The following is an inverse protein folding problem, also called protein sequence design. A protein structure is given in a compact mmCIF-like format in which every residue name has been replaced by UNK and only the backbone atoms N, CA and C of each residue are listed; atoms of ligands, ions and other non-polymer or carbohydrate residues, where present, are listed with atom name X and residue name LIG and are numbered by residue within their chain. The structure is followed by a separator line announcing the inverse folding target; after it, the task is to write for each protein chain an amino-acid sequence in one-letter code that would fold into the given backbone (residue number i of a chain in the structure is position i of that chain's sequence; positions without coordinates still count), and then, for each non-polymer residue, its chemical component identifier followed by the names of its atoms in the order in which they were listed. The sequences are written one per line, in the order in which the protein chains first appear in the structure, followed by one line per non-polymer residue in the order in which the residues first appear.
data_IF_102625672907
#
_entry.id   IF_102625672907
#
_cell.length_a   1.000
_cell.length_b   1.000
_cell.length_c   1.000
_cell.angle_alpha   90.00
_cell.angle_beta   90.00
_cell.angle_gamma   90.00
#
_symmetry.space_group_name_H-M   'P 1'
#
loop_
_entity.id
_entity.type
_entity.pdbx_description
1 polymer ?
#
# COMPACT_ATOMS: atom_id res chain seq x y z
N UNK A 1 13.39 16.37 19.03
CA UNK A 1 13.38 14.49 18.34
C UNK A 1 13.36 14.84 16.98
N UNK A 2 14.19 13.89 16.26
CA UNK A 2 13.96 13.56 14.73
C UNK A 2 13.05 12.55 14.81
N UNK A 3 11.80 12.94 13.56
CA UNK A 3 11.05 12.34 13.26
C UNK A 3 11.76 10.49 12.84
N UNK A 4 11.28 9.71 13.10
CA UNK A 4 10.88 8.13 13.08
C UNK A 4 11.38 7.88 11.33
N UNK A 5 10.47 8.45 10.79
CA UNK A 5 10.88 8.52 9.62
C UNK A 5 11.94 8.82 8.73
N UNK A 6 13.23 9.56 9.27
CA UNK A 6 13.93 10.63 8.79
C UNK A 6 15.06 9.73 7.73
N UNK A 7 14.85 9.51 6.91
CA UNK A 7 16.27 8.66 6.31
C UNK A 7 15.61 6.97 6.07
N UNK A 8 14.52 6.97 6.60
CA UNK A 8 13.49 5.59 6.14
C UNK A 8 13.21 5.32 4.58
N UNK A 9 13.19 4.04 4.29
CA UNK A 9 13.11 3.86 2.55
C UNK A 9 11.48 3.45 2.42
N UNK A 10 10.88 4.27 2.12
CA UNK A 10 9.69 4.02 1.50
C UNK A 10 9.36 3.46 0.35
N UNK A 11 8.42 2.54 -0.01
CA UNK A 11 7.87 2.13 -1.34
C UNK A 11 6.21 2.11 -1.06
N UNK A 12 5.61 3.07 -2.38
CA UNK A 12 4.40 2.79 -2.18
C UNK A 12 3.50 2.71 -3.39
N UNK A 13 3.02 1.83 -3.60
CA UNK A 13 1.66 1.79 -5.05
C UNK A 13 0.76 2.13 -5.34
N UNK A 14 0.25 2.81 -6.21
CA UNK A 14 -0.88 3.58 -6.19
C UNK A 14 -1.09 4.83 -6.20
N UNK A 15 0.76 5.53 -5.88
CA UNK A 15 0.81 7.04 -5.16
C UNK A 15 0.82 8.58 -6.27
N UNK A 16 -0.37 8.22 -7.19
CA UNK A 16 -0.51 9.05 -7.91
C UNK A 16 -2.19 9.84 -7.66
N UNK A 17 -2.98 9.27 -6.61
CA UNK A 17 -4.18 9.80 -6.13
C UNK A 17 -4.20 9.21 -5.16
N UNK A 18 -5.91 9.53 -4.62
CA UNK A 18 -6.36 9.82 -3.20
C UNK A 18 -5.31 9.10 -1.75
N UNK A 19 -5.42 8.08 -1.14
CA UNK A 19 -4.64 7.69 0.07
C UNK A 19 -3.41 7.72 -0.55
N UNK A 20 -2.78 7.04 -1.46
CA UNK A 20 -1.31 6.72 -1.75
C UNK A 20 -0.41 8.04 -2.08
N UNK A 21 -1.15 8.84 -3.03
CA UNK A 21 -0.59 10.61 -2.90
C UNK A 21 -0.16 11.04 -2.02
N UNK A 22 -1.75 10.84 -0.79
CA UNK A 22 -1.42 11.71 0.70
C UNK A 22 -0.07 11.02 1.42
N UNK A 23 -0.28 9.68 1.38
CA UNK A 23 1.09 9.13 2.09
C UNK A 23 2.31 9.66 1.46
N UNK A 24 2.47 9.39 0.23
CA UNK A 24 3.29 10.08 -0.31
C UNK A 24 4.09 11.21 0.59
N UNK A 25 3.00 12.48 0.01
CA UNK A 25 3.02 13.54 0.73
C UNK A 25 3.30 13.79 2.12
N UNK A 26 2.82 12.70 2.72
CA UNK A 26 3.07 12.81 4.54
C UNK A 26 4.76 12.00 4.64
N UNK A 27 4.70 11.05 4.33
CA UNK A 27 6.23 10.29 4.45
C UNK A 27 7.28 11.24 4.19
N UNK A 28 7.11 11.79 3.01
CA UNK A 28 8.73 12.72 2.46
C UNK A 28 8.29 13.90 3.26
N UNK A 29 7.71 14.42 3.64
CA UNK A 29 7.77 15.40 4.70
C UNK A 29 8.03 15.29 6.13
N UNK A 30 7.99 14.15 6.57
CA UNK A 30 8.82 13.60 7.30
C UNK A 30 9.31 12.87 7.46
N UNK A 31 10.42 13.00 6.14
CA UNK A 31 12.13 13.25 6.03
C UNK A 31 12.31 11.65 5.46
N UNK A 32 11.35 10.46 5.15
CA UNK A 32 11.52 9.58 4.33
C UNK A 32 11.90 9.65 2.93
N UNK A 33 12.73 8.27 2.80
CA UNK A 33 13.26 8.56 1.38
C UNK A 33 12.35 7.96 0.38
N UNK A 34 11.09 8.42 -0.02
CA UNK A 34 9.72 7.65 -0.88
C UNK A 34 10.50 6.99 -1.95
N UNK A 35 10.23 6.34 -2.73
CA UNK A 35 9.79 5.46 -4.18
C UNK A 35 8.63 5.41 -4.16
N UNK A 36 7.52 5.65 -5.43
CA UNK A 36 6.14 5.46 -5.57
C UNK A 36 6.02 5.00 -7.13
N UNK A 37 4.93 3.98 -7.05
CA UNK A 37 4.94 3.36 -8.50
C UNK A 37 2.98 3.58 -8.55
N UNK A 38 3.02 3.57 -9.99
CA UNK A 38 1.35 3.88 -10.41
C UNK A 38 1.88 3.92 -12.50
N UNK A 39 0.48 3.90 -12.80
CA UNK A 39 0.42 2.92 -14.29
C UNK A 39 0.59 4.45 -15.42
N UNK A 40 0.20 5.63 -14.75
CA UNK A 40 0.10 6.52 -15.89
C UNK A 40 1.47 7.51 -15.73
N UNK A 41 2.33 7.44 -16.80
CA UNK A 41 3.39 8.09 -17.01
C UNK A 41 3.25 9.69 -16.33
N UNK A 42 2.42 9.98 -17.45
CA UNK A 42 2.24 11.94 -17.07
C UNK A 42 1.71 12.33 -15.36
N UNK A 43 0.83 11.42 -14.98
CA UNK A 43 0.50 11.34 -13.56
C UNK A 43 2.17 11.78 -12.48
N UNK A 44 2.75 10.16 -12.73
CA UNK A 44 3.75 9.74 -11.95
C UNK A 44 4.77 10.93 -12.50
N UNK A 45 5.45 11.70 -13.34
CA UNK A 45 5.94 12.83 -13.54
C UNK A 45 5.93 14.15 -12.67
N UNK A 46 4.37 14.03 -13.23
CA UNK A 46 3.94 15.35 -12.28
C UNK A 46 3.76 15.15 -10.64
N UNK A 47 3.51 14.28 -10.27
CA UNK A 47 3.84 13.62 -8.41
C UNK A 47 5.34 13.92 -8.02
N UNK A 48 5.89 13.40 -8.92
CA UNK A 48 7.71 13.58 -8.63
C UNK A 48 7.58 14.89 -8.37
N UNK A 49 7.43 15.88 -9.70
CA UNK A 49 7.82 17.00 -9.53
C UNK A 49 7.04 18.22 -8.38
N UNK A 50 5.72 17.46 -7.94
CA UNK A 50 5.30 17.92 -7.31
C UNK A 50 5.37 18.14 -5.10
N UNK A 51 6.63 16.86 -5.49
CA UNK A 51 6.70 16.27 -4.09
C UNK A 51 8.78 15.96 -4.35
N UNK A 52 9.46 17.25 -4.21
CA UNK A 52 11.04 17.48 -4.28
C UNK A 52 11.52 16.12 -3.37
N UNK A 53 12.05 15.30 -3.28
CA UNK A 53 12.83 14.14 -2.59
C UNK A 53 11.77 12.78 -2.58
N UNK A 54 10.78 12.55 -3.61
CA UNK A 54 9.91 11.55 -4.05
C UNK A 54 10.27 10.94 -5.40
N UNK A 55 10.89 9.50 -5.75
CA UNK A 55 10.82 9.09 -6.92
C UNK A 55 9.54 8.02 -7.88
N UNK A 56 9.15 8.77 -8.73
CA UNK A 56 7.90 7.79 -9.37
C UNK A 56 8.46 7.20 -10.34
N UNK A 57 8.05 5.56 -10.45
CA UNK A 57 8.18 4.41 -11.32
C UNK A 57 6.68 4.30 -12.01
N UNK A 58 7.21 4.38 -12.98
CA UNK A 58 5.83 3.90 -13.79
C UNK A 58 6.14 2.02 -13.87
N UNK A 59 4.84 1.70 -13.49
CA UNK A 59 4.61 0.13 -13.41
C UNK A 59 3.30 -0.23 -13.38
N UNK A 60 2.73 -1.16 -13.74
CA UNK A 60 1.07 -1.84 -13.17
C UNK A 60 1.64 -3.37 -12.12
N UNK A 61 1.18 -2.84 -10.60
CA UNK A 61 1.29 -3.91 -10.15
C UNK A 61 0.18 -5.45 -10.74
N UNK A 62 -0.72 -5.30 -11.52
CA UNK A 62 -1.27 -6.29 -11.80
C UNK A 62 -0.49 -6.83 -13.18
N UNK A 63 0.51 -5.97 -13.59
CA UNK A 63 1.33 -6.81 -14.49
C UNK A 63 2.68 -7.65 -14.17
N UNK A 64 2.36 -8.81 -14.37
CA UNK A 64 3.68 -9.94 -13.93
C UNK A 64 5.17 -9.16 -14.69
N UNK A 65 4.95 -8.81 -15.72
CA UNK A 65 6.28 -8.19 -16.71
C UNK A 65 6.80 -6.94 -15.57
N UNK A 66 6.03 -6.33 -15.20
CA UNK A 66 6.40 -5.23 -13.90
C UNK A 66 6.68 -5.57 -12.64
N UNK A 67 6.79 -6.38 -12.42
CA UNK A 67 6.82 -6.55 -10.65
C UNK A 67 8.11 -6.78 -10.84
N UNK A 68 9.27 -7.37 -11.39
CA UNK A 68 11.03 -6.90 -11.30
C UNK A 68 11.82 -5.56 -11.48
N UNK A 69 11.43 -5.26 -12.89
CA UNK A 69 11.43 -4.28 -12.83
C UNK A 69 11.40 -3.08 -12.07
N UNK A 70 10.03 -3.21 -11.82
CA UNK A 70 9.52 -2.20 -10.02
C UNK A 70 10.57 -2.35 -9.12
N UNK A 71 10.58 -3.86 -8.87
CA UNK A 71 11.98 -4.00 -7.77
C UNK A 71 13.24 -3.45 -7.82
N UNK A 72 13.54 -3.88 -8.73
CA UNK A 72 14.51 -3.20 -9.18
C UNK A 72 15.16 -2.11 -9.11
N UNK A 73 14.08 -1.06 -9.75
CA UNK A 73 14.03 0.06 -9.53
C UNK A 73 14.07 0.99 -8.39
N UNK A 74 13.41 0.85 -7.70
CA UNK A 74 12.51 0.57 -6.59
C UNK A 74 14.01 0.63 -5.47
N UNK A 75 14.90 -0.84 -5.28
CA UNK A 75 15.73 -1.03 -4.26
C UNK A 75 17.16 0.12 -5.04
N UNK A 76 17.22 0.41 -5.87
CA UNK A 76 17.97 1.09 -6.88
C UNK A 76 18.00 2.78 -6.17
N UNK A 77 16.73 2.87 -6.43
CA UNK A 77 16.71 4.88 -6.10
C UNK A 77 16.50 4.89 -4.65
N UNK A 78 16.26 3.84 -3.52
CA UNK A 78 16.26 3.90 -2.68
C UNK A 78 17.49 3.75 -1.36
N UNK A 79 18.39 3.14 -2.48
CA UNK A 79 19.46 1.69 -1.78
C UNK A 79 19.22 0.46 -0.87
N UNK A 80 18.12 0.23 -1.16
CA UNK A 80 17.14 -0.72 0.12
C UNK A 80 15.88 -0.51 0.21
N UNK A 81 15.15 -1.30 1.25
CA UNK A 81 13.83 -1.10 1.31
C UNK A 81 13.36 -0.96 3.10
N UNK A 82 12.88 -0.16 3.26
CA UNK A 82 12.37 -0.41 4.79
C UNK A 82 11.08 -0.39 5.19
N UNK A 83 10.27 0.27 4.28
CA UNK A 83 8.85 -0.13 4.22
C UNK A 83 7.90 -0.30 2.94
N UNK A 84 7.28 -1.21 2.76
CA UNK A 84 6.84 -1.70 1.80
C UNK A 84 4.86 -1.25 1.90
N UNK A 85 4.31 -0.21 0.92
CA UNK A 85 2.95 0.25 1.46
C UNK A 85 2.15 -0.22 0.30
N UNK A 86 1.40 -1.92 0.31
CA UNK A 86 0.72 -2.03 -1.01
C UNK A 86 -0.73 -1.08 -0.93
N UNK A 87 -0.57 -0.23 -1.50
CA UNK A 87 -2.12 0.44 -1.15
C UNK A 87 -2.39 1.01 -2.58
N UNK A 88 -2.39 0.32 -4.36
CA UNK A 88 -2.58 0.34 -5.08
C UNK A 88 -3.83 -0.86 -5.14
N UNK A 89 -4.89 -0.49 -5.94
CA UNK A 89 -6.42 -1.53 -5.44
C UNK A 89 -7.48 -1.00 -6.70
N UNK A 90 -8.42 -2.10 -7.05
CA UNK A 90 -9.76 -2.24 -7.80
C UNK A 90 -10.71 -2.66 -6.58
N UNK A 91 -11.35 -2.12 -7.37
CA UNK A 91 -13.18 -2.10 -7.44
C UNK A 91 -13.51 -3.28 -7.51
N UNK A 92 -13.22 -4.05 -8.81
CA UNK A 92 -14.13 -4.58 -9.54
C UNK A 92 -15.18 -4.02 -10.64
N UNK A 93 -16.34 -4.47 -10.78
CA UNK A 93 -17.07 -4.00 -11.57
C UNK A 93 -17.38 -2.11 -10.74
N UNK A 94 -17.59 -0.87 -11.72
CA UNK A 94 -18.28 0.04 -11.54
C UNK A 94 -18.94 0.18 -12.37
N UNK A 95 -20.19 0.84 -12.35
CA UNK A 95 -21.02 0.57 -10.57
C UNK A 95 -20.46 -0.44 -10.33
N UNK A 96 -20.92 -0.56 -8.59
CA UNK A 96 -20.70 -1.82 -8.34
C UNK A 96 -21.73 -2.38 -8.68
N UNK A 97 -21.51 -4.18 -8.65
CA UNK A 97 -23.01 -5.03 -9.32
C UNK A 97 -22.69 -5.94 -7.94
N UNK A 98 -24.12 -6.81 -7.52
CA UNK A 98 -24.29 -8.14 -7.37
C UNK A 98 -23.24 -9.18 -7.93
N UNK A 99 -22.83 -10.25 -7.11
CA UNK A 99 -22.18 -11.38 -7.43
C UNK A 99 -22.04 -12.11 -8.67
N UNK A 100 -23.72 -12.44 -8.58
CA UNK A 100 -24.68 -12.82 -9.99
C UNK A 100 -24.62 -12.01 -11.48
N UNK A 101 -23.77 -10.92 -11.12
CA UNK A 101 -23.94 -9.96 -12.40
C UNK A 101 -22.63 -9.31 -12.26
N UNK A 102 -21.62 -10.32 -11.95
CA UNK A 102 -20.01 -9.65 -11.92
C UNK A 102 -19.26 -10.43 -12.99
N UNK A 103 -19.00 -9.78 -13.89
CA UNK A 103 -17.97 -10.36 -15.06
C UNK A 103 -16.77 -11.02 -14.28
N UNK A 104 -16.73 -12.05 -14.74
CA UNK A 104 -15.56 -13.21 -14.35
C UNK A 104 -14.46 -12.29 -14.56
N UNK A 105 -14.15 -11.58 -15.23
CA UNK A 105 -12.72 -10.70 -15.73
C UNK A 105 -12.76 -9.69 -14.62
N UNK A 106 -14.00 -8.67 -14.12
CA UNK A 106 -13.80 -7.98 -12.91
C UNK A 106 -13.45 -8.50 -11.68
N UNK A 107 -13.87 -9.73 -11.33
CA UNK A 107 -13.71 -10.12 -10.50
C UNK A 107 -11.44 -10.86 -10.49
N UNK A 108 -11.46 -11.24 -11.47
CA UNK A 108 -10.15 -11.42 -11.90
C UNK A 108 -8.79 -10.19 -11.78
N UNK A 109 -9.76 -9.30 -12.44
CA UNK A 109 -8.73 -8.29 -12.11
C UNK A 109 -8.60 -7.48 -10.63
N UNK A 110 -9.76 -7.62 -10.27
CA UNK A 110 -9.40 -6.71 -8.86
C UNK A 110 -8.79 -8.30 -7.79
N UNK A 111 -8.74 -8.83 -7.91
CA UNK A 111 -7.67 -10.65 -7.52
C UNK A 111 -6.30 -9.94 -7.48
N UNK A 112 -6.03 -9.81 -9.12
CA UNK A 112 -4.90 -9.53 -9.79
C UNK A 112 -4.38 -8.27 -8.99
N UNK A 113 -5.21 -7.44 -9.11
CA UNK A 113 -4.49 -6.03 -8.71
C UNK A 113 -4.51 -6.37 -6.92
N UNK A 114 -5.48 -6.56 -5.97
CA UNK A 114 -5.53 -6.46 -4.87
C UNK A 114 -5.16 -7.17 -3.85
N UNK A 115 -5.12 -8.78 -4.54
CA UNK A 115 -4.31 -9.79 -3.88
C UNK A 115 -2.91 -10.54 -4.90
N UNK A 116 -2.61 -10.89 -5.83
CA UNK A 116 -1.61 -11.35 -6.46
C UNK A 116 -0.35 -10.08 -7.00
N UNK A 117 -0.62 -9.03 -7.57
CA UNK A 117 0.62 -7.73 -6.97
C UNK A 117 0.68 -7.71 -6.24
N UNK A 118 0.58 -7.13 -4.92
CA UNK A 118 1.09 -7.37 -3.72
C UNK A 118 1.83 -8.65 -3.29
N UNK A 119 1.07 -9.48 -3.31
CA UNK A 119 2.26 -10.89 -3.46
C UNK A 119 3.27 -10.93 -4.45
N UNK A 120 3.05 -10.58 -5.16
CA UNK A 120 4.62 -10.90 -6.09
C UNK A 120 5.27 -9.64 -5.78
N UNK A 121 4.96 -8.52 -5.83
CA UNK A 121 5.57 -7.60 -5.34
C UNK A 121 6.38 -7.50 -3.77
N UNK A 122 6.24 -7.77 -3.05
CA UNK A 122 6.59 -8.51 -1.63
C UNK A 122 7.58 -9.57 -1.91
N UNK A 123 7.00 -10.22 -2.48
CA UNK A 123 8.41 -11.34 -2.69
C UNK A 123 9.56 -11.24 -3.41
N UNK A 124 9.17 -10.06 -4.66
CA UNK A 124 10.21 -9.95 -5.09
C UNK A 124 11.54 -8.62 -3.90
N UNK A 125 10.24 -8.07 -3.59
CA UNK A 125 11.16 -6.97 -2.37
C UNK A 125 11.73 -8.23 -0.89
N UNK A 126 11.73 -8.93 -0.43
CA UNK A 126 11.30 -9.78 0.13
C UNK A 126 12.89 -9.61 0.79
N UNK A 127 13.79 -9.85 -0.16
CA UNK A 127 15.70 -9.92 0.14
C UNK A 127 16.12 -8.83 0.69
N UNK A 128 15.32 -7.34 0.25
CA UNK A 128 15.63 -6.03 0.31
C UNK A 128 15.15 -6.19 2.50
N UNK A 129 13.59 -6.21 2.62
CA UNK A 129 13.30 -5.91 3.47
C UNK A 129 13.81 -6.78 4.66
N UNK A 130 14.45 -8.50 4.51
CA UNK A 130 15.02 -9.00 5.34
C UNK A 130 16.57 -8.28 5.77
N UNK A 131 16.96 -7.78 4.75
CA UNK A 131 18.24 -7.10 4.46
C UNK A 131 18.41 -5.56 5.40
N UNK A 132 16.96 -5.17 5.53
CA UNK A 132 16.71 -4.11 6.45
C UNK A 132 16.68 -4.89 7.84
N UNK A 133 16.22 -5.61 8.20
CA UNK A 133 16.05 -6.42 9.36
C UNK A 133 16.97 -6.60 9.91
N UNK A 134 17.99 -7.29 8.99
CA UNK A 134 19.04 -7.83 9.81
C UNK A 134 20.34 -6.53 10.42
N UNK A 135 19.84 -4.94 9.44
CA UNK A 135 20.94 -3.93 9.63
C UNK A 135 20.01 -3.50 10.70
N UNK A 136 19.17 -3.81 11.46
CA UNK A 136 18.33 -3.28 13.06
C UNK A 136 17.72 -1.72 12.61
N UNK A 137 16.83 -2.04 11.07
CA UNK A 137 16.40 -0.50 11.10
C UNK A 137 15.11 -1.20 10.73
N UNK A 138 14.82 -2.01 10.75
CA UNK A 138 13.26 -2.40 10.84
C UNK A 138 12.82 -3.19 9.64
N UNK A 139 11.82 -4.07 9.42
CA UNK A 139 10.82 -4.17 7.96
C UNK A 139 9.81 -4.39 8.41
N UNK A 140 9.08 -3.13 7.63
CA UNK A 140 7.55 -3.12 7.31
C UNK A 140 6.64 -3.22 6.14
N UNK A 141 6.15 -4.01 5.97
CA UNK A 141 4.78 -4.64 4.81
C UNK A 141 3.31 -3.80 5.30
N UNK A 142 2.93 -3.15 4.90
CA UNK A 142 1.58 -2.87 5.04
C UNK A 142 0.93 -2.49 4.04
N UNK A 143 -0.65 -3.83 3.78
CA UNK A 143 -1.07 -3.91 3.07
C UNK A 143 -2.41 -3.82 3.38
N UNK A 144 -3.22 -2.22 2.68
CA UNK A 144 -4.14 -1.25 2.86
C UNK A 144 -5.22 -2.57 2.61
N UNK A 145 -6.17 -2.72 3.68
CA UNK A 145 -7.27 -3.17 3.86
C UNK A 145 -8.86 -2.68 4.03
N UNK A 146 -9.77 -2.88 3.78
CA UNK A 146 -10.95 -2.41 4.28
C UNK A 146 -11.78 -3.16 4.77
N UNK A 147 -12.82 -2.68 5.58
CA UNK A 147 -13.83 -3.08 6.37
C UNK A 147 -14.80 -4.23 5.44
N UNK A 148 -14.56 -4.41 4.42
CA UNK A 148 -15.37 -5.10 3.28
C UNK A 148 -14.61 -6.20 3.15
N UNK A 149 -13.13 -6.47 3.92
CA UNK A 149 -12.86 -7.35 3.96
C UNK A 149 -13.27 -8.77 5.07
N UNK A 150 -14.07 -7.63 5.70
CA UNK A 150 -14.44 -8.60 7.43
C UNK A 150 -16.38 -8.39 7.34
N UNK A 151 -17.01 -7.40 6.66
CA UNK A 151 -18.32 -7.29 6.33
C UNK A 151 -18.58 -7.44 5.09
N UNK A 152 -19.59 -8.07 4.98
CA UNK A 152 -20.36 -8.71 3.71
C UNK A 152 -21.22 -7.74 3.50
N UNK A 153 -20.74 -6.88 2.28
CA UNK A 153 -21.99 -6.22 1.66
C UNK A 153 -22.34 -6.29 0.40
N UNK A 154 -23.49 -6.54 0.31
CA UNK A 154 -24.21 -6.56 -1.33
C UNK A 154 -23.87 -6.09 -2.52
N UNK A 155 -23.38 -6.12 -3.42
CA UNK A 155 -22.53 -4.92 -4.60
C UNK A 155 -20.60 -5.12 -3.95
N UNK A 156 -20.66 -5.62 -3.37
CA UNK A 156 -19.30 -5.25 -2.83
C UNK A 156 -17.76 -6.89 -2.94
N UNK A 157 -18.98 -7.79 -3.97
CA UNK A 157 -18.32 -8.48 -3.79
C UNK A 157 -16.64 -9.24 -4.48
N UNK A 158 -16.53 -8.31 -5.54
CA UNK A 158 -15.17 -8.64 -6.13
C UNK A 158 -14.49 -8.03 -5.32
N UNK A 159 -14.56 -6.80 -4.65
CA UNK A 159 -13.43 -6.09 -3.79
C UNK A 159 -13.19 -6.82 -2.55
N UNK A 160 -14.38 -6.87 -1.80
CA UNK A 160 -14.29 -7.54 -0.60
C UNK A 160 -13.77 -8.83 -0.31
N UNK A 161 -14.03 -9.38 -1.01
CA UNK A 161 -13.50 -10.91 -1.43
C UNK A 161 -12.38 -10.80 -1.25
N UNK A 162 -11.78 -9.92 -2.40
CA UNK A 162 -10.10 -9.42 -2.41
C UNK A 162 -9.42 -9.20 -1.28
N UNK A 163 -10.28 -8.09 -1.10
CA UNK A 163 -9.41 -7.57 0.49
C UNK A 163 -9.23 -8.35 1.83
N UNK A 164 -10.60 -9.55 1.91
CA UNK A 164 -10.11 -10.66 2.88
C UNK A 164 -9.52 -11.34 2.43
N UNK A 165 -8.52 -11.88 1.21
CA UNK A 165 -8.37 -12.53 0.91
C UNK A 165 -5.84 -11.73 1.61
N UNK A 166 -6.45 -10.86 0.95
CA UNK A 166 -5.52 -9.79 1.24
C UNK A 166 -4.98 -9.94 2.47
N UNK A 167 -6.19 -9.45 3.67
CA UNK A 167 -6.01 -9.62 4.69
C UNK A 167 -5.58 -10.81 5.53
N UNK A 168 -6.17 -12.16 5.00
CA UNK A 168 -5.49 -13.48 5.86
C UNK A 168 -4.58 -13.75 5.20
N UNK A 169 -3.70 -13.35 4.06
CA UNK A 169 -2.37 -13.06 3.24
C UNK A 169 -1.54 -12.87 4.27
N UNK A 170 -2.15 -11.49 4.93
CA UNK A 170 -0.94 -10.77 5.42
C UNK A 170 -0.84 -11.47 6.97
N UNK A 171 -1.42 -12.05 7.51
CA UNK A 171 -1.73 -12.61 8.72
C UNK A 171 -0.45 -14.07 8.50
N UNK A 172 -0.69 -14.88 7.31
CA UNK A 172 0.03 -15.77 7.21
C UNK A 172 1.78 -15.22 6.93
N UNK A 173 1.49 -14.76 6.33
CA UNK A 173 3.22 -13.28 5.99
C UNK A 173 4.08 -13.13 7.26
N UNK A 174 2.92 -12.44 7.92
CA UNK A 174 3.38 -12.23 9.31
C UNK A 174 4.15 -13.20 10.35
N UNK A 175 3.06 -14.44 10.28
CA UNK A 175 3.60 -15.56 11.29
C UNK A 175 5.08 -16.33 10.60
N UNK A 176 5.24 -16.45 8.99
CA UNK A 176 6.70 -16.83 8.60
C UNK A 176 7.29 -15.86 8.95
N UNK A 177 7.64 -14.57 8.88
CA UNK A 177 8.77 -13.94 9.02
C UNK A 177 8.80 -12.69 9.80
N UNK A 178 7.93 -13.15 11.12
CA UNK A 178 7.71 -12.00 12.46
C UNK A 178 9.44 -12.32 13.33
N UNK A 179 9.84 -13.73 13.16
CA UNK A 179 10.94 -14.13 13.82
C UNK A 179 12.32 -13.65 12.79
N UNK A 180 12.15 -13.40 11.70
CA UNK A 180 13.51 -13.19 10.94
C UNK A 180 13.52 -11.42 10.80
N UNK A 181 12.41 -10.51 11.55
CA UNK A 181 12.16 -8.90 11.72
C UNK A 181 11.60 -8.24 10.67
N UNK A 182 10.86 -9.08 9.97
CA UNK A 182 9.80 -8.53 8.76
C UNK A 182 8.44 -8.67 9.28
N UNK A 183 7.60 -7.60 9.53
CA UNK A 183 6.36 -7.19 10.40
C UNK A 183 5.66 -7.11 8.99
N UNK A 184 4.16 -7.93 8.99
CA UNK A 184 3.43 -7.64 7.78
C UNK A 184 2.11 -6.90 8.71
N UNK A 185 1.53 -5.42 8.58
CA UNK A 185 0.41 -5.12 8.99
C UNK A 185 -0.93 -5.23 7.90
N UNK A 186 -2.01 -5.32 8.25
CA UNK A 186 -3.20 -5.39 7.84
C UNK A 186 -3.98 -4.21 7.93
N UNK A 187 -4.13 -2.72 7.63
CA UNK A 187 -4.84 -1.88 8.37
C UNK A 187 -6.24 -1.27 7.26
N UNK A 188 -6.98 -0.91 7.68
CA UNK A 188 -8.49 -0.25 7.28
C UNK A 188 -8.17 0.97 7.66
N UNK A 189 -7.88 1.94 6.27
CA UNK A 189 -7.67 3.98 6.64
C UNK A 189 -9.17 4.28 6.95
N UNK A 190 -10.74 3.25 6.74
CA UNK A 190 -11.77 4.38 6.98
C UNK A 190 -12.28 4.55 5.61
N UNK A 191 -13.67 4.89 5.39
CA UNK A 191 -13.71 5.77 4.13
C UNK A 191 -13.32 6.78 4.16
N UNK A 192 -12.90 7.61 2.93
CA UNK A 192 -12.78 8.63 2.43
C UNK A 192 -12.97 9.30 1.37
N UNK A 193 -12.67 10.37 0.54
CA UNK A 193 -13.15 11.35 -0.09
C UNK A 193 -11.92 11.21 -0.97
N UNK A 194 -12.08 10.23 -1.99
CA UNK A 194 -11.25 9.69 -2.96
C UNK A 194 -11.97 9.10 -4.13
N UNK A 195 -11.25 9.50 -5.39
CA UNK A 195 -11.91 9.06 -6.81
C UNK A 195 -12.59 7.71 -6.56
N UNK A 196 -11.90 6.66 -5.98
CA UNK A 196 -12.20 5.55 -5.77
C UNK A 196 -13.22 4.97 -5.01
N UNK A 197 -13.77 6.40 -4.03
CA UNK A 197 -14.86 5.78 -3.12
C UNK A 197 -16.42 6.61 -3.75
N UNK A 198 -15.98 8.10 -4.42
CA UNK A 198 -16.77 8.46 -5.33
C UNK A 198 -17.33 7.71 -6.71
N UNK A 199 -16.16 6.44 -7.05
CA UNK A 199 -16.74 5.64 -8.37
C UNK A 199 -17.70 4.41 -7.49
N UNK A 200 -17.34 4.23 -6.22
CA UNK A 200 -18.05 2.98 -5.68
C UNK A 200 -19.31 3.53 -5.47
N UNK A 201 -19.35 4.72 -4.70
CA UNK A 201 -21.04 5.55 -3.73
C UNK A 201 -20.68 6.81 -4.22
N UNK A 202 -21.42 7.21 -5.42
CA UNK A 202 -21.53 8.16 -6.00
C UNK A 202 -22.03 9.54 -5.31
N UNK A 203 -23.14 8.75 -4.98
CA UNK A 203 -24.48 9.74 -3.55
C UNK A 203 -23.56 9.76 -2.67
N UNK A 204 -22.65 9.49 -2.52
CA UNK A 204 -21.97 9.65 -1.00
C UNK A 204 -21.95 11.29 -0.59
N UNK A 205 -22.22 11.66 0.65
CA UNK A 205 -21.77 13.37 0.84
C UNK A 205 -20.02 13.06 1.28
N UNK A 206 -19.37 14.09 0.47
CA UNK A 206 -18.19 13.94 0.97
C UNK A 206 -17.97 14.96 2.09
N UNK A 207 -18.85 15.39 2.94
CA UNK A 207 -18.37 16.05 4.16
C UNK A 207 -18.49 14.87 5.32
N UNK A 208 -19.06 13.78 5.20
CA UNK A 208 -18.99 12.71 5.91
C UNK A 208 -17.50 11.61 6.05
N UNK A 209 -16.61 12.05 5.13
CA UNK A 209 -16.02 11.01 4.90
C UNK A 209 -14.40 11.56 5.60
N UNK A 210 -13.80 10.67 6.02
CA UNK A 210 -12.41 11.13 6.45
C UNK A 210 -11.23 11.18 4.74
N UNK A 211 -10.47 12.54 5.65
CA UNK A 211 -9.89 13.29 4.38
C UNK A 211 -8.50 12.11 4.30
N UNK A 212 -8.14 12.21 2.82
CA UNK A 212 -6.82 11.16 2.42
C UNK A 212 -5.83 11.52 3.44
N UNK A 213 -5.53 12.95 3.56
CA UNK A 213 -4.41 13.40 4.60
C UNK A 213 -4.27 13.05 6.09
N UNK A 214 -5.70 12.49 6.47
CA UNK A 214 -5.84 12.37 7.73
C UNK A 214 -5.40 11.18 7.91
N UNK A 215 -5.96 10.45 6.87
CA UNK A 215 -5.75 8.49 6.76
C UNK A 215 -4.58 8.46 7.02
N UNK A 216 -3.72 9.28 5.44
CA UNK A 216 -2.40 8.56 5.36
C UNK A 216 -1.34 9.36 6.85
N UNK A 217 -1.86 9.89 7.68
CA UNK A 217 -1.30 10.37 9.00
C UNK A 217 -1.17 9.40 9.88
N UNK A 218 -2.21 9.11 10.18
CA UNK A 218 -2.77 8.05 10.99
C UNK A 218 -2.25 6.23 10.39
N UNK A 219 -1.87 6.11 9.32
CA UNK A 219 -1.29 4.76 9.10
C UNK A 219 0.00 5.41 9.64
N UNK A 220 0.90 6.31 8.41
CA UNK A 220 2.10 6.85 8.84
C UNK A 220 2.62 6.82 10.15
N UNK A 221 1.21 7.14 11.75
CA UNK A 221 1.78 6.64 13.37
C UNK A 221 1.33 5.15 13.40
N UNK A 222 1.21 4.65 12.64
CA UNK A 222 0.84 3.17 13.12
C UNK A 222 2.24 2.34 12.54
N UNK A 223 2.82 2.87 11.01
CA UNK A 223 3.91 2.12 10.76
C UNK A 223 4.99 2.88 11.68
N UNK A 224 5.18 4.30 12.39
CA UNK A 224 5.85 4.51 13.63
C UNK A 224 6.03 3.38 14.58
N UNK A 225 5.05 3.61 14.84
CA UNK A 225 4.92 2.84 16.50
C UNK A 225 5.10 1.41 16.07
N UNK A 226 4.93 0.52 14.83
CA UNK A 226 5.59 -0.83 14.62
C UNK A 226 7.17 -0.70 14.74
N UNK A 227 7.57 0.55 13.69
CA UNK A 227 9.04 0.73 13.79
C UNK A 227 9.88 0.96 14.91
N UNK A 228 9.66 1.94 16.21
CA UNK A 228 9.75 1.80 17.36
C UNK A 228 9.18 0.67 17.72
N UNK A 229 9.09 -0.25 17.78
CA UNK A 229 8.78 -1.37 18.65
C UNK A 229 10.03 -2.89 18.15
N UNK A 230 10.02 -2.33 17.29
CA UNK A 230 10.95 -3.78 16.71
C UNK A 230 12.74 -2.65 17.21
N UNK A 231 12.41 -1.63 17.07
CA UNK A 231 13.82 -0.80 17.82
C UNK A 231 13.96 -1.26 18.79
N UNK A 232 13.54 -1.10 19.98
CA UNK A 232 13.21 -1.68 21.37
C UNK A 232 13.27 -3.33 21.38
N UNK A 233 12.79 -4.20 20.38
CA UNK A 233 13.46 -5.65 20.58
C UNK A 233 14.47 -5.59 20.21
N UNK A 234 14.96 -5.30 19.23
CA UNK A 234 16.70 -4.88 19.55
C UNK A 234 17.42 -4.70 20.25
N UNK A 235 16.84 -3.48 21.10
CA UNK A 235 17.97 -3.50 22.04
C UNK A 235 17.85 -3.80 23.44
N UNK A 236 17.01 -5.10 23.64
CA UNK A 236 16.35 -6.23 24.59
C UNK A 236 17.22 -6.78 24.64
#
# INVERSE_FOLDING_TARGET
MTDVFNGVRVAITGGTSGLGLALVRELTQRGARVAFVARTRERVAQVAQENPGAHGIVGDVASKNDIYPMAIQITGELGGLDVLINNASDLGPTPLAMLSDTECEDLERAFTTNVIGPFRLTKALMGALAASAREGRGAVVLNISSDAAINPYPGWGAYGSSKAALHHLTRIWNEEHVNEGVHFLSLDPGDMDTPMHAAAIPDADPATLKRPEQAAHELAEAIAAQIERIEELIRS
#
